data_IF_613463102791
#
_entry.id   IF_613463102791
#
_cell.length_a   1.000
_cell.length_b   1.000
_cell.length_c   1.000
_cell.angle_alpha   90.00
_cell.angle_beta   90.00
_cell.angle_gamma   90.00
#
_symmetry.space_group_name_H-M   'P 1'
#
loop_
_entity.id
_entity.type
_entity.pdbx_description
1 polymer ?
#
# COMPACT_ATOMS: atom_id res chain seq x y z
N UNK A 1 -0.69 -12.21 13.52
CA UNK A 1 -2.11 -12.20 13.68
C UNK A 1 -2.51 -12.73 12.65
N UNK A 2 -2.19 -14.62 11.95
CA UNK A 2 -3.10 -14.86 10.79
C UNK A 2 -4.79 -14.59 10.40
N UNK A 3 -4.98 -13.84 9.82
CA UNK A 3 -6.23 -13.71 9.09
C UNK A 3 -6.44 -15.17 8.35
N UNK A 4 -7.67 -15.38 9.54
CA UNK A 4 -8.46 -16.77 8.91
C UNK A 4 -9.45 -16.58 7.86
N UNK A 5 -9.30 -16.69 7.02
CA UNK A 5 -10.32 -16.74 5.54
C UNK A 5 -11.25 -17.78 5.99
N UNK A 6 -12.70 -17.17 6.07
CA UNK A 6 -13.72 -17.82 6.50
C UNK A 6 -14.54 -18.28 4.51
N UNK A 7 -13.26 -17.81 3.79
CA UNK A 7 -14.08 -18.03 2.29
C UNK A 7 -12.31 -17.75 1.06
N UNK A 8 -13.11 -17.67 -0.01
CA UNK A 8 -11.78 -18.09 -0.71
C UNK A 8 -11.07 -16.46 -0.68
N UNK A 9 -9.86 -16.30 -0.54
CA UNK A 9 -9.01 -14.84 -0.42
C UNK A 9 -9.42 -13.66 -1.21
N UNK A 10 -9.89 -12.88 -0.27
CA UNK A 10 -9.75 -11.16 -1.31
C UNK A 10 -8.91 -10.92 -1.60
N UNK A 11 -7.97 -10.42 -2.86
CA UNK A 11 -6.52 -9.94 -2.87
C UNK A 11 -7.47 -8.63 -3.55
N UNK A 12 -7.46 -8.13 -2.41
CA UNK A 12 -7.91 -6.28 -2.66
C UNK A 12 -7.36 -5.57 -2.06
N UNK A 13 -6.68 -4.67 -2.13
CA UNK A 13 -6.30 -3.41 -1.70
C UNK A 13 -6.98 -1.93 -1.80
N UNK A 14 -8.20 -1.84 -1.08
CA UNK A 14 -8.60 -0.60 -1.43
C UNK A 14 -7.86 0.74 -1.46
N UNK A 15 -8.19 2.37 -1.74
CA UNK A 15 -7.71 3.45 -1.97
C UNK A 15 -7.44 4.20 -3.06
N UNK A 16 -6.96 4.88 -3.59
CA UNK A 16 -7.22 6.02 -4.38
C UNK A 16 -6.11 6.72 -4.57
N UNK A 17 -4.81 6.32 -5.13
CA UNK A 17 -3.56 6.64 -5.27
C UNK A 17 -3.55 8.47 -6.22
N UNK A 18 -4.79 8.45 -7.02
CA UNK A 18 -4.89 9.51 -7.86
C UNK A 18 -5.76 10.62 -7.14
N UNK A 19 -6.19 10.44 -6.37
CA UNK A 19 -7.15 11.23 -5.06
C UNK A 19 -6.13 11.84 -4.03
N UNK A 20 -5.78 10.67 -3.87
CA UNK A 20 -4.16 11.26 -3.01
C UNK A 20 -3.19 12.81 -3.69
N UNK A 21 -2.44 12.14 -4.31
CA UNK A 21 -2.05 12.78 -5.56
C UNK A 21 -2.40 14.50 -5.82
N UNK A 22 -4.15 14.53 -5.98
CA UNK A 22 -4.58 15.55 -6.08
C UNK A 22 -4.56 16.64 -4.96
N UNK A 23 -4.66 15.72 -3.82
CA UNK A 23 -4.02 16.53 -2.38
C UNK A 23 -2.92 17.51 -2.17
N UNK A 24 -2.05 16.65 -2.63
CA UNK A 24 -0.36 16.62 -2.77
C UNK A 24 -0.27 18.18 -3.67
N UNK A 25 -1.33 17.88 -4.69
CA UNK A 25 -0.70 19.24 -5.90
C UNK A 25 -1.68 20.44 -5.17
N UNK A 26 -2.38 20.33 -4.67
CA UNK A 26 -3.01 21.58 -3.74
C UNK A 26 -2.25 22.13 -2.34
N UNK A 27 -1.63 20.99 -1.83
CA UNK A 27 -0.70 20.99 -0.96
C UNK A 27 0.42 21.73 -1.17
N UNK A 28 1.35 21.51 -2.18
CA UNK A 28 1.97 22.37 -2.92
C UNK A 28 1.86 23.84 -3.22
N UNK A 29 0.38 23.89 -3.97
CA UNK A 29 -0.02 24.78 -4.44
C UNK A 29 -0.14 25.90 -3.04
N UNK A 30 -0.29 25.49 -1.88
CA UNK A 30 -0.23 26.16 -0.55
C UNK A 30 1.14 26.77 -0.06
N UNK A 31 2.14 25.61 -0.15
CA UNK A 31 3.56 25.95 0.20
C UNK A 31 3.89 26.53 -0.69
N UNK A 32 3.55 27.09 -1.80
CA UNK A 32 4.31 28.00 -2.90
C UNK A 32 3.61 29.62 -2.57
N UNK A 33 2.48 29.49 -2.09
CA UNK A 33 1.90 30.63 -1.57
C UNK A 33 1.93 31.56 -0.39
N UNK A 34 2.61 30.06 0.31
CA UNK A 34 2.80 30.96 1.68
C UNK A 34 3.92 31.22 1.71
N UNK A 35 5.12 30.73 1.21
CA UNK A 35 5.91 31.40 0.70
C UNK A 35 6.72 32.39 -0.25
N UNK A 36 5.40 32.97 -1.08
CA UNK A 36 5.39 34.55 -1.49
C UNK A 36 4.90 35.48 -0.17
N UNK A 37 4.17 34.50 0.32
CA UNK A 37 3.79 35.96 1.53
C UNK A 37 4.90 36.04 2.65
N UNK A 38 5.49 35.18 2.61
CA UNK A 38 7.49 35.21 3.68
C UNK A 38 8.08 35.83 2.70
N UNK A 39 8.10 35.93 1.58
CA UNK A 39 9.10 36.93 0.87
C UNK A 39 8.52 38.23 0.90
N UNK A 40 7.51 38.42 0.58
CA UNK A 40 7.20 39.51 0.06
C UNK A 40 6.98 40.32 1.89
N UNK A 41 6.82 40.10 2.85
CA UNK A 41 7.02 40.41 4.28
C UNK A 41 8.14 40.69 4.32
N UNK A 42 9.15 39.96 4.08
CA UNK A 42 10.77 40.33 4.08
C UNK A 42 11.07 41.55 3.37
N UNK A 43 10.65 41.59 2.15
CA UNK A 43 10.97 42.59 1.08
C UNK A 43 10.01 44.20 1.96
N UNK A 44 9.46 44.01 3.09
CA UNK A 44 8.86 45.25 3.60
C UNK A 44 9.57 46.79 4.02
N UNK A 45 10.01 47.31 3.20
CA UNK A 45 10.59 48.46 3.89
C UNK A 45 10.07 49.82 4.67
N UNK A 46 10.58 49.71 5.46
CA UNK A 46 9.87 50.44 6.28
C UNK A 46 11.25 51.86 7.08
N UNK A 47 12.26 51.93 6.33
CA UNK A 47 13.30 53.02 6.88
C UNK A 47 13.15 54.48 6.89
N UNK A 48 12.06 54.61 6.23
CA UNK A 48 11.64 55.77 6.19
C UNK A 48 10.18 56.50 7.22
N UNK A 49 9.73 55.03 7.89
CA UNK A 49 8.79 55.44 8.82
C UNK A 49 9.34 55.88 10.60
N UNK A 50 8.85 56.53 10.96
CA UNK A 50 10.28 56.66 12.08
C UNK A 50 8.83 56.84 13.03
N UNK A 51 9.32 56.79 14.43
CA UNK A 51 8.48 56.70 15.69
C UNK A 51 7.96 55.90 16.06
N UNK A 52 7.17 55.68 17.76
CA UNK A 52 6.77 54.50 18.63
C UNK A 52 5.93 53.69 17.74
N UNK A 53 5.21 53.68 16.28
CA UNK A 53 4.20 53.08 15.78
C UNK A 53 5.25 52.23 14.81
N UNK A 54 6.49 52.87 14.28
CA UNK A 54 6.73 52.79 13.41
C UNK A 54 7.68 51.07 14.35
N UNK A 55 8.07 51.55 15.27
CA UNK A 55 8.69 50.94 15.85
C UNK A 55 8.18 49.43 16.23
N UNK A 56 6.89 49.85 16.71
CA UNK A 56 6.21 48.32 16.84
C UNK A 56 6.10 48.00 16.34
N UNK A 57 5.76 48.04 14.82
CA UNK A 57 5.27 47.65 13.24
C UNK A 57 6.37 46.60 13.15
N UNK A 58 7.57 47.16 13.12
CA UNK A 58 9.23 46.51 12.46
C UNK A 58 8.98 45.20 13.59
N UNK A 59 8.95 45.09 15.29
CA UNK A 59 9.22 44.07 16.33
C UNK A 59 7.78 43.10 15.46
N UNK A 60 6.94 43.28 15.32
CA UNK A 60 5.75 42.47 15.00
C UNK A 60 6.18 41.55 13.27
N UNK A 61 6.85 43.05 12.78
CA UNK A 61 7.22 42.24 11.10
C UNK A 61 8.20 40.89 11.40
N UNK A 62 9.32 41.45 12.05
CA UNK A 62 10.60 40.60 11.97
C UNK A 62 10.75 39.13 12.22
N UNK A 63 9.76 38.27 12.77
CA UNK A 63 9.32 37.21 12.52
C UNK A 63 8.34 36.60 11.77
N UNK A 64 7.93 37.03 11.55
CA UNK A 64 6.87 36.77 10.37
C UNK A 64 7.33 36.10 9.27
N UNK A 65 7.90 36.68 8.43
CA UNK A 65 8.52 36.05 7.23
C UNK A 65 8.93 34.17 7.62
N UNK A 66 9.45 34.46 8.70
CA UNK A 66 9.94 33.35 8.91
C UNK A 66 9.11 32.09 9.38
N UNK A 67 7.82 32.44 9.96
CA UNK A 67 7.18 32.08 10.17
C UNK A 67 5.98 31.22 8.98
N UNK A 68 6.01 32.08 7.92
CA UNK A 68 5.19 31.64 6.77
C UNK A 68 5.90 30.49 5.71
N UNK A 69 7.40 31.07 6.14
CA UNK A 69 8.22 30.10 5.64
C UNK A 69 8.26 28.22 6.03
N UNK A 70 8.12 28.46 7.10
CA UNK A 70 8.15 27.35 8.09
C UNK A 70 6.71 26.67 8.13
N UNK A 71 5.71 27.89 8.03
CA UNK A 71 4.10 26.65 7.32
C UNK A 71 4.17 26.07 5.92
N UNK A 72 5.32 26.79 4.87
CA UNK A 72 5.53 26.84 3.87
C UNK A 72 6.28 24.84 3.42
N UNK A 73 7.34 25.07 4.26
CA UNK A 73 8.07 24.03 4.50
C UNK A 73 7.38 22.58 5.39
N UNK A 74 6.23 23.06 6.31
CA UNK A 74 5.44 22.01 6.35
C UNK A 74 4.36 21.27 5.43
N UNK A 75 4.10 22.24 5.19
CA UNK A 75 3.17 22.02 3.55
C UNK A 75 4.32 21.03 2.36
N UNK A 76 5.14 20.92 2.41
CA UNK A 76 6.00 20.68 1.35
C UNK A 76 6.41 19.40 1.99
N UNK A 77 6.91 19.14 3.16
CA UNK A 77 7.41 18.22 3.97
C UNK A 77 6.11 16.96 3.93
N UNK A 78 4.72 17.55 4.26
CA UNK A 78 3.75 16.50 4.41
C UNK A 78 3.26 16.14 3.06
N UNK A 79 3.81 16.52 2.19
CA UNK A 79 3.00 16.59 0.76
C UNK A 79 4.62 15.40 0.15
N UNK A 80 5.72 15.56 0.29
CA UNK A 80 6.50 14.65 0.15
C UNK A 80 6.37 13.07 0.81
N UNK A 81 5.75 13.45 2.21
CA UNK A 81 5.18 11.80 2.66
C UNK A 81 3.99 11.29 1.87
N UNK A 82 3.09 11.85 1.76
CA UNK A 82 2.28 11.82 0.80
C UNK A 82 2.42 11.36 -0.34
N UNK A 83 3.72 11.58 -0.93
CA UNK A 83 3.90 11.01 -2.52
C UNK A 83 4.32 9.67 -2.26
N UNK A 84 5.33 9.36 -1.05
CA UNK A 84 5.68 8.19 -1.06
C UNK A 84 4.27 7.56 -0.70
N UNK A 85 3.09 7.74 -0.45
CA UNK A 85 2.29 6.35 0.43
C UNK A 85 1.62 6.24 -0.92
N UNK A 86 1.30 7.31 -1.37
CA UNK A 86 0.35 7.27 -2.97
C UNK A 86 1.20 6.30 -4.10
N UNK A 87 2.51 6.52 -3.95
CA UNK A 87 3.22 5.30 -4.70
C UNK A 87 3.34 4.04 -4.41
N UNK A 88 3.42 3.74 -2.79
CA UNK A 88 3.34 2.37 -2.18
C UNK A 88 2.18 2.26 -2.34
N UNK A 89 0.77 2.83 -2.13
CA UNK A 89 -0.52 1.95 -2.27
C UNK A 89 -0.61 1.79 -3.97
N UNK A 90 0.02 2.39 -4.90
CA UNK A 90 -0.42 1.99 -6.20
C UNK A 90 0.18 0.54 -6.63
N UNK A 91 1.66 0.50 -6.13
CA UNK A 91 2.48 -0.41 -5.71
C UNK A 91 1.74 -1.62 -5.28
N UNK A 92 1.44 -1.54 -3.87
CA UNK A 92 0.05 -2.57 -3.84
C UNK A 92 -0.87 -3.36 -4.38
N UNK A 93 -1.41 -2.20 -4.85
CA UNK A 93 -2.33 -2.48 -5.85
C UNK A 93 -2.20 -3.58 -7.19
N UNK A 94 -1.05 -3.01 -7.40
CA UNK A 94 -0.29 -3.59 -8.56
C UNK A 94 0.14 -5.32 -8.09
N UNK A 95 0.68 -5.57 -7.03
CA UNK A 95 1.09 -6.35 -6.13
C UNK A 95 -0.28 -7.40 -6.10
N UNK A 96 -1.38 -7.19 -5.47
CA UNK A 96 -2.14 -7.81 -5.13
C UNK A 96 -3.14 -8.36 -6.04
N UNK A 97 -2.92 -7.67 -7.71
CA UNK A 97 -3.68 -8.20 -9.05
C UNK A 97 -2.76 -9.34 -9.29
N UNK A 98 -1.07 -9.19 -9.03
CA UNK A 98 -0.05 -10.45 -9.19
C UNK A 98 -0.43 -11.47 -8.26
N UNK A 99 -0.84 -11.42 -7.24
CA UNK A 99 -0.98 -12.59 -6.22
C UNK A 99 -2.54 -13.96 -6.83
N UNK A 100 -3.16 -12.50 -7.09
CA UNK A 100 -4.34 -12.91 -7.51
C UNK A 100 -4.14 -14.05 -8.58
N UNK A 101 -3.68 -13.61 -9.58
CA UNK A 101 -3.68 -14.41 -10.70
C UNK A 101 -3.03 -15.37 -10.12
N UNK A 102 -1.70 -15.28 -9.61
CA UNK A 102 -1.09 -17.00 -9.07
C UNK A 102 -2.23 -18.05 -8.28
N UNK A 103 -2.90 -17.33 -7.47
CA UNK A 103 -3.93 -18.00 -6.80
C UNK A 103 -4.80 -18.61 -7.74
N UNK A 104 -5.36 -17.71 -8.96
CA UNK A 104 -6.05 -18.62 -10.17
C UNK A 104 -5.72 -19.52 -10.76
N UNK A 105 -4.18 -19.41 -10.67
CA UNK A 105 -3.54 -20.02 -11.60
C UNK A 105 -3.08 -21.79 -11.06
N UNK A 106 -2.64 -21.41 -9.49
CA UNK A 106 -2.91 -22.37 -8.57
C UNK A 106 -3.81 -23.30 -8.83
N UNK A 107 -5.12 -22.35 -8.54
CA UNK A 107 -6.59 -23.55 -8.73
C UNK A 107 -6.30 -24.01 -10.05
N UNK A 108 -6.18 -23.83 -11.31
CA UNK A 108 -6.24 -24.02 -12.60
C UNK A 108 -5.07 -25.10 -12.50
N UNK A 109 -4.39 -25.32 -11.93
CA UNK A 109 -3.06 -26.45 -12.06
C UNK A 109 -4.36 -27.60 -11.06
N UNK A 110 -4.61 -27.17 -9.86
CA UNK A 110 -5.13 -28.23 -9.01
C UNK A 110 -6.34 -29.24 -10.10
N UNK A 111 -7.39 -28.50 -10.60
CA UNK A 111 -8.29 -28.59 -11.55
C UNK A 111 -7.95 -29.72 -12.46
N UNK A 112 -7.12 -29.23 -12.90
CA UNK A 112 -6.28 -29.83 -14.37
C UNK A 112 -5.71 -31.69 -14.13
N UNK A 113 -4.89 -31.24 -12.49
CA UNK A 113 -4.46 -32.79 -11.94
C UNK A 113 -4.98 -33.61 -11.85
N UNK A 114 -6.38 -32.82 -11.14
CA UNK A 114 -7.20 -34.08 -10.29
C UNK A 114 -8.12 -34.50 -11.88
N UNK A 115 -8.36 -33.80 -12.35
CA UNK A 115 -9.03 -34.64 -13.55
C UNK A 115 -8.45 -35.63 -14.66
N UNK A 116 -7.40 -35.30 -14.22
CA UNK A 116 -6.35 -36.10 -14.94
C UNK A 116 -6.17 -37.28 -13.67
N UNK A 117 -5.82 -37.01 -12.74
CA UNK A 117 -5.67 -38.24 -11.68
C UNK A 117 -7.09 -39.09 -11.73
N UNK A 118 -8.61 -38.52 -11.79
CA UNK A 118 -9.47 -39.53 -11.38
C UNK A 118 -10.16 -40.07 -12.93
N UNK A 119 -9.62 -39.77 -13.95
CA UNK A 119 -9.49 -40.15 -15.19
C UNK A 119 -8.33 -41.40 -15.40
N UNK A 120 -7.41 -41.48 -14.55
CA UNK A 120 -6.05 -42.27 -14.61
C UNK A 120 -6.60 -43.71 -13.52
N UNK A 121 -7.39 -43.02 -12.58
CA UNK A 121 -8.12 -43.93 -11.31
C UNK A 121 -9.37 -44.90 -12.03
N UNK A 122 -10.13 -43.98 -13.08
CA UNK A 122 -11.39 -44.47 -13.70
C UNK A 122 -10.75 -45.89 -14.62
N UNK A 123 -9.39 -45.61 -15.38
CA UNK A 123 -9.33 -46.41 -16.15
C UNK A 123 -8.27 -47.90 -15.61
N UNK A 124 -7.58 -47.45 -14.73
CA UNK A 124 -7.18 -48.50 -13.28
C UNK A 124 -8.42 -49.96 -13.21
N UNK A 125 -9.53 -49.13 -12.61
CA UNK A 125 -10.50 -49.94 -12.38
C UNK A 125 -11.29 -50.49 -13.37
N UNK A 126 -11.29 -50.17 -14.73
CA UNK A 126 -11.68 -50.38 -15.82
C UNK A 126 -10.82 -51.36 -16.46
N UNK A 127 -9.28 -51.37 -16.48
CA UNK A 127 -8.41 -52.36 -16.84
C UNK A 127 -8.66 -53.78 -15.88
N UNK A 128 -8.66 -53.67 -14.56
CA UNK A 128 -8.55 -54.20 -13.39
C UNK A 128 -10.16 -55.19 -13.57
N UNK A 129 -11.71 -54.41 -14.10
CA UNK A 129 -12.54 -55.45 -14.15
C UNK A 129 -12.34 -56.11 -15.50
N UNK A 130 -12.42 -56.20 -16.40
CA UNK A 130 -11.62 -56.77 -17.59
C UNK A 130 -11.00 -57.71 -17.48
N UNK A 131 -9.88 -57.14 -16.88
CA UNK A 131 -9.12 -58.49 -16.52
C UNK A 131 -9.65 -59.88 -15.69
N UNK A 132 -10.30 -59.05 -14.29
CA UNK A 132 -10.82 -60.33 -13.92
C UNK A 132 -12.37 -60.90 -14.20
N UNK A 133 -12.98 -60.38 -15.67
CA UNK A 133 -13.66 -60.95 -15.88
C UNK A 133 -13.31 -62.37 -17.01
N UNK A 134 -12.09 -62.09 -17.45
CA UNK A 134 -10.83 -63.34 -18.01
C UNK A 134 -10.43 -64.53 -17.11
N UNK A 135 -9.78 -63.91 -16.13
CA UNK A 135 -8.88 -64.97 -14.92
C UNK A 135 -9.12 -65.36 -13.32
N UNK A 136 -10.54 -64.39 -13.46
CA UNK A 136 -11.34 -64.42 -12.31
C UNK A 136 -11.01 -63.56 -11.13
N UNK A 137 -11.59 -63.30 -10.05
CA UNK A 137 -11.76 -62.44 -8.90
C UNK A 137 -10.81 -62.48 -8.30
N UNK A 138 -10.10 -61.62 -7.98
CA UNK A 138 -9.18 -61.12 -7.35
C UNK A 138 -7.43 -61.47 -7.92
N UNK A 139 -7.71 -61.73 -9.40
CA UNK A 139 -6.72 -61.97 -10.01
C UNK A 139 -5.61 -60.61 -10.55
N UNK A 140 -5.99 -59.52 -10.56
CA UNK A 140 -5.82 -58.07 -10.45
C UNK A 140 -5.59 -57.21 -9.39
N UNK A 141 -4.51 -56.85 -9.01
CA UNK A 141 -4.16 -55.78 -8.02
C UNK A 141 -4.01 -54.69 -8.51
N UNK A 142 -4.81 -53.97 -8.25
CA UNK A 142 -4.81 -52.06 -8.69
C UNK A 142 -4.40 -51.09 -7.35
N UNK A 143 -2.70 -50.60 -7.34
CA UNK A 143 -2.37 -50.04 -6.51
C UNK A 143 -2.68 -48.35 -6.99
N UNK A 144 -3.73 -47.93 -6.05
CA UNK A 144 -4.31 -46.21 -6.36
C UNK A 144 -2.89 -45.58 -5.60
N UNK A 145 -2.21 -44.83 -5.77
CA UNK A 145 -1.41 -43.66 -5.23
C UNK A 145 -2.01 -42.24 -4.71
N UNK A 146 -2.43 -42.13 -3.66
CA UNK A 146 -3.16 -41.03 -2.90
C UNK A 146 -2.68 -39.81 -3.83
N UNK A 147 -3.30 -38.59 -4.35
CA UNK A 147 -3.38 -37.41 -5.08
C UNK A 147 -2.73 -36.46 -4.02
N UNK A 148 -1.75 -36.06 -4.84
CA UNK A 148 -0.96 -34.79 -4.34
C UNK A 148 -1.54 -33.47 -4.87
N UNK A 149 -2.16 -32.60 -4.45
CA UNK A 149 -2.47 -31.60 -5.21
C UNK A 149 -0.97 -30.29 -5.33
N UNK A 150 -0.67 -30.27 -6.86
CA UNK A 150 0.34 -29.72 -7.35
C UNK A 150 0.49 -27.91 -7.59
N UNK A 151 -1.08 -27.46 -7.06
CA UNK A 151 -1.85 -26.14 -6.94
C UNK A 151 -1.52 -25.59 -6.34
N UNK A 152 -1.14 -26.53 -4.56
CA UNK A 152 -1.58 -25.88 -3.41
C UNK A 152 -0.64 -24.93 -2.88
N UNK A 153 0.78 -25.16 -3.25
CA UNK A 153 1.88 -24.15 -3.26
C UNK A 153 1.72 -22.84 -3.45
N UNK A 154 1.66 -22.90 -4.59
CA UNK A 154 1.00 -21.54 -5.83
C UNK A 154 0.10 -21.21 -5.15
N UNK A 155 -1.30 -21.39 -4.46
CA UNK A 155 -1.79 -20.93 -3.69
C UNK A 155 -1.73 -20.50 -2.38
N UNK A 156 -0.79 -21.28 -2.12
CA UNK A 156 -0.56 -20.46 -0.50
C UNK A 156 0.87 -19.74 -0.39
N UNK A 157 1.99 -19.89 -1.16
CA UNK A 157 2.45 -18.57 -1.86
C UNK A 157 1.80 -17.33 -2.20
N UNK A 158 0.79 -17.24 -3.04
CA UNK A 158 -0.07 -16.28 -3.55
C UNK A 158 -0.40 -15.12 -2.06
N UNK A 159 -0.99 -16.42 -1.48
CA UNK A 159 -1.36 -15.76 0.07
C UNK A 159 -0.55 -14.97 0.63
N UNK A 160 0.71 -15.51 1.14
CA UNK A 160 1.86 -15.06 1.96
C UNK A 160 2.36 -14.18 1.34
N UNK A 161 2.50 -13.62 -0.43
CA UNK A 161 2.64 -12.46 -0.76
C UNK A 161 1.59 -11.62 -0.36
N UNK A 162 0.54 -11.79 -0.47
CA UNK A 162 -0.20 -11.16 -0.37
C UNK A 162 -0.34 -10.11 0.85
N UNK A 163 0.02 -11.02 1.95
CA UNK A 163 0.51 -10.73 3.43
C UNK A 163 0.76 -10.01 3.81
N UNK A 164 2.16 -10.24 2.94
CA UNK A 164 3.61 -9.47 3.04
C UNK A 164 2.93 -7.97 2.48
N UNK A 165 2.66 -7.64 1.12
CA UNK A 165 2.52 -6.80 0.91
C UNK A 165 1.53 -5.83 1.84
N UNK A 166 0.02 -6.43 2.13
CA UNK A 166 -0.54 -5.72 3.08
C UNK A 166 0.25 -5.43 4.77
N UNK A 167 1.32 -6.02 5.11
CA UNK A 167 2.47 -5.80 6.10
C UNK A 167 3.09 -4.36 6.04
N UNK A 168 3.78 -4.13 4.52
CA UNK A 168 4.46 -3.19 4.56
C UNK A 168 3.72 -2.00 3.59
N UNK A 169 2.37 -2.26 3.33
CA UNK A 169 1.84 -1.00 2.93
C UNK A 169 1.32 -0.39 4.57
N UNK A 170 0.78 -1.29 5.51
CA UNK A 170 0.61 -0.50 6.58
C UNK A 170 1.62 -0.22 7.58
N UNK A 171 2.99 -0.81 7.14
CA UNK A 171 4.07 0.28 7.50
C UNK A 171 4.09 1.37 7.09
N UNK A 172 4.08 1.46 5.69
CA UNK A 172 4.31 2.70 5.30
C UNK A 172 3.70 3.45 5.76
N UNK A 173 1.85 3.30 5.81
CA UNK A 173 1.11 3.74 6.04
C UNK A 173 1.56 4.64 7.61
N UNK A 174 1.99 4.11 8.49
CA UNK A 174 2.69 4.37 10.02
C UNK A 174 3.31 5.66 9.79
N UNK A 175 4.09 5.44 9.04
CA UNK A 175 5.58 6.06 8.71
C UNK A 175 5.08 7.41 8.07
N UNK A 176 3.91 7.30 6.98
CA UNK A 176 3.37 8.98 6.66
C UNK A 176 2.62 9.30 7.53
N UNK A 177 1.82 8.77 8.52
CA UNK A 177 1.21 9.42 9.45
C UNK A 177 2.00 10.44 10.24
N UNK A 178 3.04 9.72 10.79
CA UNK A 178 4.46 10.59 11.83
C UNK A 178 4.78 11.58 11.05
N UNK A 179 5.21 10.89 10.05
CA UNK A 179 5.85 12.26 8.31
C UNK A 179 4.64 13.62 9.03
N UNK A 180 3.49 13.28 8.33
CA UNK A 180 2.71 14.32 8.53
C UNK A 180 2.34 15.21 9.31
N UNK A 181 2.10 14.55 10.60
CA UNK A 181 1.90 14.96 12.26
C UNK A 181 3.42 15.65 12.28
N UNK A 182 4.62 15.24 12.45
CA UNK A 182 6.02 15.92 12.53
C UNK A 182 6.09 17.20 11.64
N UNK A 183 5.43 17.07 10.56
CA UNK A 183 5.59 18.32 9.65
C UNK A 183 4.58 19.46 9.76
N UNK A 184 3.21 18.97 10.72
CA UNK A 184 2.25 19.95 10.85
C UNK A 184 3.05 20.52 12.24
N UNK A 185 3.30 19.64 13.30
CA UNK A 185 4.21 19.96 14.38
C UNK A 185 5.28 21.01 14.43
N UNK A 186 6.32 20.71 13.46
CA UNK A 186 6.76 21.98 12.66
C UNK A 186 6.75 23.60 11.97
N UNK A 187 5.56 23.10 11.65
CA UNK A 187 4.58 24.05 10.79
C UNK A 187 3.88 25.32 12.18
N UNK A 188 4.22 24.85 13.57
CA UNK A 188 2.65 25.25 14.10
C UNK A 188 3.77 26.93 14.49
N UNK A 189 3.45 28.26 14.30
CA UNK A 189 3.90 29.19 14.65
C UNK A 189 3.88 29.56 16.24
N UNK A 190 3.27 28.80 17.45
CA UNK A 190 2.97 28.73 18.37
C UNK A 190 4.06 28.19 19.15
N UNK A 191 4.74 26.83 18.50
CA UNK A 191 6.07 26.42 19.14
C UNK A 191 7.27 27.16 18.94
N UNK A 192 7.41 28.09 18.13
CA UNK A 192 8.47 28.97 17.29
C UNK A 192 8.92 30.33 18.51
N UNK A 193 7.88 30.36 19.90
CA UNK A 193 8.14 31.77 20.76
C UNK A 193 8.17 31.11 22.14
N UNK A 194 9.41 31.49 22.07
CA UNK A 194 9.14 31.51 23.60
C UNK A 194 8.42 32.65 24.41
N UNK A 195 7.43 32.76 25.38
CA UNK A 195 6.83 34.30 26.19
C UNK A 195 7.70 35.03 26.80
#
# INVERSE_FOLDING_TARGET
MGVRYRGEPEFVIEGNPSGIRGRIAAMRACSESFEQVGESLGGVETEHWVGKAADRFRSRLEGEPRRWTGVADGFRSAAAALEGYAAALEAAQQAARVCRENYEEGKRVSATAKADYDRDVSEGFQKKAAWEAQNGPGSYTLTVTPFTDPGQALRDGAVADFQAVIEELEKTGSDTEQAVAQAHADADPTRQWPN
#
